data_IF_231289557393
#
_entry.id   IF_231289557393
#
_cell.length_a   1.000
_cell.length_b   1.000
_cell.length_c   1.000
_cell.angle_alpha   90.00
_cell.angle_beta   90.00
_cell.angle_gamma   90.00
#
_symmetry.space_group_name_H-M   'P 1'
#
loop_
_entity.id
_entity.type
_entity.pdbx_description
1 polymer ?
#
# COMPACT_ATOMS: atom_id res chain seq x y z
N UNK A 1 -8.08 -22.67 -8.52
CA UNK A 1 -8.44 -22.86 -6.95
C UNK A 1 -8.86 -20.95 -6.37
N UNK A 2 -7.90 -20.59 -6.59
CA UNK A 2 -7.47 -19.25 -6.82
C UNK A 2 -8.96 -18.23 -7.14
N UNK A 3 -9.68 -18.78 -7.72
CA UNK A 3 -10.29 -17.82 -8.48
C UNK A 3 -11.56 -16.96 -7.71
N UNK A 4 -11.88 -17.85 -6.74
CA UNK A 4 -13.11 -17.60 -6.21
C UNK A 4 -12.37 -15.97 -5.17
N UNK A 5 -11.22 -16.02 -4.55
CA UNK A 5 -10.84 -15.03 -4.14
C UNK A 5 -10.45 -13.65 -5.11
N UNK A 6 -10.58 -13.66 -6.32
CA UNK A 6 -10.40 -12.87 -7.15
C UNK A 6 -11.09 -12.42 -7.77
N UNK A 7 -12.85 -12.85 -7.53
CA UNK A 7 -13.82 -12.33 -7.79
C UNK A 7 -14.44 -11.09 -7.12
N UNK A 8 -13.90 -10.94 -5.89
CA UNK A 8 -14.66 -9.84 -5.39
C UNK A 8 -13.28 -8.49 -5.40
N UNK A 9 -12.25 -9.03 -5.39
CA UNK A 9 -11.30 -7.91 -5.72
C UNK A 9 -10.87 -7.59 -7.15
N UNK A 10 -11.36 -8.08 -7.84
CA UNK A 10 -11.40 -7.59 -9.40
C UNK A 10 -10.85 -6.39 -10.02
N UNK A 11 -12.32 -5.81 -9.44
CA UNK A 11 -12.17 -4.15 -9.68
C UNK A 11 -10.86 -3.73 -9.14
N UNK A 12 -10.16 -3.86 -7.65
CA UNK A 12 -9.26 -3.20 -7.31
C UNK A 12 -7.70 -3.69 -8.51
N UNK A 13 -8.13 -4.87 -8.79
CA UNK A 13 -6.49 -5.27 -10.27
C UNK A 13 -6.70 -4.74 -11.12
N UNK A 14 -8.39 -4.44 -11.80
CA UNK A 14 -8.28 -3.89 -12.72
C UNK A 14 -8.12 -2.55 -12.93
N UNK A 15 -8.43 -2.05 -11.70
CA UNK A 15 -7.74 -0.28 -11.26
C UNK A 15 -6.19 0.08 -11.12
N UNK A 16 -5.80 -1.18 -10.85
CA UNK A 16 -4.16 -1.11 -10.61
C UNK A 16 -3.56 -1.58 -12.08
N UNK A 17 -4.44 -1.86 -12.79
CA UNK A 17 -3.76 -2.64 -14.68
C UNK A 17 -3.97 -1.49 -15.73
N UNK A 18 -5.01 -0.44 -15.25
CA UNK A 18 -5.68 1.19 -16.19
C UNK A 18 -4.57 1.88 -15.14
N UNK A 19 -4.01 2.03 -14.39
CA UNK A 19 -3.15 2.77 -13.89
C UNK A 19 -2.06 3.31 -14.35
N UNK A 20 -1.56 3.05 -15.50
CA UNK A 20 -0.24 3.12 -16.90
C UNK A 20 -0.06 4.98 -16.40
N UNK A 21 1.39 4.90 -16.69
CA UNK A 21 2.05 6.06 -17.38
C UNK A 21 1.44 7.17 -18.27
N UNK A 22 0.35 6.73 -18.80
CA UNK A 22 -0.73 7.10 -20.45
C UNK A 22 -1.56 7.66 -19.22
N UNK A 23 -2.92 7.03 -18.52
CA UNK A 23 -3.30 7.18 -17.73
C UNK A 23 -3.34 8.08 -16.43
N UNK A 24 -2.05 7.73 -15.92
CA UNK A 24 -1.69 8.98 -14.39
C UNK A 24 -0.12 9.63 -14.93
N UNK A 25 -0.63 10.41 -15.32
CA UNK A 25 1.24 11.35 -15.89
C UNK A 25 1.99 11.42 -14.32
N UNK A 26 1.31 11.36 -13.18
CA UNK A 26 1.98 11.92 -12.01
C UNK A 26 2.04 10.64 -11.05
N UNK A 27 3.83 9.90 -10.95
CA UNK A 27 4.37 9.11 -10.04
C UNK A 27 3.71 9.27 -8.67
N UNK A 28 3.59 10.61 -7.97
CA UNK A 28 2.76 10.33 -7.08
C UNK A 28 1.40 10.26 -6.56
N UNK A 29 1.07 9.99 -7.74
CA UNK A 29 -0.87 9.54 -7.82
C UNK A 29 -0.90 8.14 -8.29
N UNK A 30 -0.17 7.62 -9.13
CA UNK A 30 0.05 6.07 -9.42
C UNK A 30 0.64 5.29 -7.84
N UNK A 31 1.54 6.13 -7.43
CA UNK A 31 1.88 5.05 -6.08
C UNK A 31 0.49 5.38 -5.05
N UNK A 32 -0.36 6.67 -4.80
CA UNK A 32 -1.24 6.56 -3.97
C UNK A 32 -2.58 5.84 -4.38
N UNK A 33 -2.52 5.22 -5.83
CA UNK A 33 -3.77 4.69 -6.31
C UNK A 33 -3.27 3.24 -5.89
N UNK A 34 -2.06 2.92 -6.22
CA UNK A 34 -1.57 1.29 -5.81
C UNK A 34 -1.63 1.22 -4.31
N UNK A 35 -1.34 2.10 -3.25
CA UNK A 35 -1.59 1.83 -1.77
C UNK A 35 -2.92 1.72 -1.62
N UNK A 36 -3.89 2.47 -2.14
CA UNK A 36 -5.11 2.24 -1.67
C UNK A 36 -5.85 0.97 -2.55
N UNK A 37 -5.30 0.29 -3.68
CA UNK A 37 -5.89 -0.43 -3.66
C UNK A 37 -5.32 -2.04 -3.19
N UNK A 38 -4.14 -2.22 -2.71
CA UNK A 38 -3.18 -2.90 -2.15
C UNK A 38 -3.85 -3.14 -0.59
N UNK A 39 -4.42 -2.34 -0.19
CA UNK A 39 -4.88 -2.35 1.12
C UNK A 39 -6.48 -2.73 1.55
N UNK A 40 -7.49 -2.17 0.09
CA UNK A 40 -8.26 -3.07 -0.11
C UNK A 40 -8.28 -4.45 0.25
N UNK A 41 -7.22 -4.74 -1.23
CA UNK A 41 -7.18 -6.53 -1.64
C UNK A 41 -6.42 -7.04 -0.41
N UNK A 42 -5.25 -6.51 0.55
CA UNK A 42 -4.78 -6.92 1.51
C UNK A 42 -5.76 -7.28 2.66
N UNK A 43 -6.58 -6.20 3.73
CA UNK A 43 -7.83 -6.19 3.69
C UNK A 43 -8.74 -7.62 3.52
N UNK A 44 -9.34 -7.36 2.35
CA UNK A 44 -10.55 -8.66 2.44
C UNK A 44 -9.27 -9.87 2.13
N UNK A 45 -8.05 -10.27 2.31
CA UNK A 45 -7.40 -11.57 2.07
C UNK A 45 -7.30 -11.43 3.91
N UNK A 46 -7.14 -10.76 4.55
CA UNK A 46 -7.21 -10.90 5.88
C UNK A 46 -8.29 -10.95 6.59
N UNK A 47 -9.58 -10.49 6.48
CA UNK A 47 -10.81 -11.11 6.46
C UNK A 47 -11.19 -12.93 6.39
N UNK A 48 -10.98 -13.01 4.78
CA UNK A 48 -11.22 -14.30 4.34
C UNK A 48 -10.40 -15.44 5.33
N UNK A 49 -8.86 -14.73 5.49
CA UNK A 49 -8.01 -15.62 5.86
C UNK A 49 -8.57 -16.19 7.66
N UNK A 50 -9.11 -15.30 8.31
CA UNK A 50 -9.75 -15.82 9.68
C UNK A 50 -11.03 -16.16 9.62
N UNK A 51 -12.25 -15.97 8.54
CA UNK A 51 -13.78 -16.30 8.29
C UNK A 51 -13.32 -17.60 7.84
N UNK A 52 -12.41 -17.87 6.84
CA UNK A 52 -12.93 -19.44 5.96
C UNK A 52 -11.83 -20.33 6.54
N UNK A 53 -10.47 -20.01 7.50
CA UNK A 53 -9.11 -20.81 7.99
C UNK A 53 -8.43 -21.15 6.97
N UNK A 54 -8.67 -19.79 5.76
CA UNK A 54 -7.49 -20.18 4.54
C UNK A 54 -6.26 -20.54 5.39
N UNK A 55 -5.90 -21.74 4.42
CA UNK A 55 -4.13 -21.90 4.70
C UNK A 55 -3.13 -21.09 3.67
N UNK A 56 -1.95 -20.68 5.61
CA UNK A 56 -1.47 -20.02 4.32
C UNK A 56 -0.33 -20.22 2.96
N UNK A 57 -0.68 -20.98 2.35
CA UNK A 57 0.10 -21.37 1.16
C UNK A 57 -1.08 -20.87 -0.12
N UNK A 58 -2.71 -20.71 0.65
CA UNK A 58 -3.31 -20.24 -0.42
C UNK A 58 -3.16 -18.40 -0.52
N UNK A 59 -2.55 -17.85 0.56
CA UNK A 59 -2.49 -16.75 0.89
C UNK A 59 -0.92 -16.08 -0.15
N UNK A 60 0.05 -17.20 0.44
CA UNK A 60 1.17 -16.89 -0.15
C UNK A 60 1.52 -16.77 -1.91
N UNK A 61 0.06 -17.93 -2.79
CA UNK A 61 0.12 -17.92 -3.87
C UNK A 61 -0.68 -16.86 -4.43
N UNK A 62 -1.84 -16.51 -3.50
CA UNK A 62 -2.36 -15.31 -4.16
C UNK A 62 -1.20 -14.04 -4.01
N UNK A 63 -0.94 -13.52 -3.34
CA UNK A 63 0.43 -12.34 -3.13
C UNK A 63 1.36 -12.71 -4.37
N UNK A 64 1.74 -13.93 -4.57
CA UNK A 64 2.64 -14.28 -6.00
C UNK A 64 2.29 -14.13 -6.92
N UNK A 65 0.57 -14.70 -7.08
CA UNK A 65 -0.23 -14.37 -8.22
C UNK A 65 -0.55 -12.30 -8.22
N UNK A 66 -0.51 -11.65 -7.33
CA UNK A 66 -0.55 -10.00 -7.08
C UNK A 66 0.63 -9.59 -7.78
N UNK A 67 1.96 -10.06 -7.41
CA UNK A 67 2.82 -9.81 -7.98
C UNK A 67 3.35 -10.02 -9.44
N UNK A 68 2.98 -10.99 -9.98
CA UNK A 68 3.40 -11.27 -11.24
C UNK A 68 1.93 -10.38 -11.69
N UNK A 69 0.85 -10.07 -11.98
CA UNK A 69 0.12 -8.96 -12.28
C UNK A 69 0.56 -7.56 -11.84
N UNK A 70 1.45 -7.71 -11.28
CA UNK A 70 1.70 -5.87 -10.67
C UNK A 70 2.29 -5.39 -11.81
N UNK A 71 1.55 -3.72 -12.13
CA UNK A 71 2.22 -2.88 -13.44
C UNK A 71 3.63 -2.63 -12.71
N UNK A 72 4.92 -3.22 -13.82
CA UNK A 72 6.33 -2.88 -13.18
C UNK A 72 6.80 -1.03 -13.76
N UNK A 73 5.71 -0.06 -12.97
CA UNK A 73 6.07 0.81 -13.01
C UNK A 73 7.08 1.65 -12.26
N UNK A 74 7.65 0.74 -11.09
CA UNK A 74 8.63 1.03 -10.70
C UNK A 74 9.93 1.33 -11.13
N UNK A 75 10.48 2.53 -11.17
CA UNK A 75 11.75 3.15 -11.82
C UNK A 75 13.12 2.36 -12.06
N UNK A 76 13.12 0.94 -11.94
CA UNK A 76 14.24 0.11 -11.56
C UNK A 76 13.74 -1.23 -11.85
N UNK A 77 13.20 -1.69 -13.28
CA UNK A 77 12.99 -2.79 -14.06
C UNK A 77 13.16 -4.09 -13.02
N UNK A 78 12.49 -4.58 -11.96
CA UNK A 78 12.16 -5.55 -11.18
C UNK A 78 11.16 -5.89 -10.23
N UNK A 79 10.44 -6.90 -11.11
CA UNK A 79 9.61 -8.01 -10.80
C UNK A 79 9.27 -7.77 -9.20
N UNK A 80 8.34 -6.96 -8.67
CA UNK A 80 7.68 -7.15 -7.83
C UNK A 80 6.97 -8.82 -6.68
N UNK A 81 7.82 -9.15 -6.08
CA UNK A 81 7.71 -10.51 -5.91
C UNK A 81 6.12 -10.73 -4.69
N UNK A 82 5.21 -11.58 -4.71
CA UNK A 82 4.34 -11.87 -3.49
C UNK A 82 4.70 -11.39 -1.99
N UNK A 83 5.88 -11.64 -1.67
CA UNK A 83 6.33 -11.26 -0.51
C UNK A 83 6.31 -9.85 -0.42
N UNK A 84 6.90 -9.06 -1.26
CA UNK A 84 7.52 -8.10 -1.36
C UNK A 84 6.09 -6.72 -0.94
N UNK A 85 4.66 -7.32 -2.12
CA UNK A 85 3.55 -6.84 -1.99
C UNK A 85 2.98 -7.19 -0.43
N UNK A 86 3.20 -8.41 0.12
CA UNK A 86 2.66 -8.63 1.84
C UNK A 86 3.24 -8.07 2.63
N UNK A 87 4.67 -7.37 2.39
CA UNK A 87 5.12 -6.73 3.52
C UNK A 87 4.75 -5.10 3.39
N UNK A 88 4.62 -5.23 1.97
CA UNK A 88 4.20 -3.03 1.57
C UNK A 88 2.65 -3.27 2.16
N UNK A 89 2.05 -4.26 2.14
CA UNK A 89 0.70 -4.51 2.65
C UNK A 89 0.95 -4.07 3.94
N UNK A 90 1.48 -4.94 4.76
CA UNK A 90 1.67 -4.60 6.33
C UNK A 90 2.27 -3.36 6.72
N UNK A 91 3.29 -3.27 5.94
CA UNK A 91 3.92 -1.38 6.68
C UNK A 91 2.35 -0.47 6.18
N UNK A 92 1.55 -0.28 5.38
CA UNK A 92 0.99 0.47 4.66
C UNK A 92 -0.54 0.04 6.24
N UNK A 93 -0.30 -1.17 6.73
CA UNK A 93 -1.34 -1.28 6.95
C UNK A 93 -1.23 -0.75 9.12
N UNK A 94 0.31 -1.05 9.46
CA UNK A 94 0.80 -0.61 10.49
C UNK A 94 0.79 1.29 10.71
N UNK A 95 1.01 1.54 9.33
CA UNK A 95 1.25 3.35 9.28
C UNK A 95 -0.68 3.74 9.49
N UNK A 96 -1.27 3.32 8.57
CA UNK A 96 -3.25 3.60 8.79
C UNK A 96 -3.31 3.03 10.35
N UNK A 97 -2.79 2.06 11.31
CA UNK A 97 -3.06 2.38 12.47
C UNK A 97 -2.90 3.28 13.46
N UNK A 98 -1.08 3.86 13.13
CA UNK A 98 -0.31 4.52 13.69
C UNK A 98 -1.39 5.94 13.21
N UNK A 99 -1.44 6.30 12.64
CA UNK A 99 -2.82 7.30 12.03
C UNK A 99 -4.00 7.23 13.03
N UNK A 100 -4.70 6.66 13.07
CA UNK A 100 -5.71 6.21 14.23
C UNK A 100 -5.27 6.45 15.38
N UNK A 101 -4.21 5.72 15.94
CA UNK A 101 -4.09 5.82 16.97
C UNK A 101 -3.76 7.64 17.76
N UNK A 102 -3.01 8.24 16.25
CA UNK A 102 -2.71 9.35 16.85
C UNK A 102 -3.81 10.68 16.47
N UNK A 103 -4.59 10.23 15.78
CA UNK A 103 -6.09 10.87 15.43
C UNK A 103 -7.35 10.57 15.57
N UNK A 104 -7.15 10.35 16.50
CA UNK A 104 -9.14 10.93 16.35
C UNK A 104 -9.39 12.28 16.96
N UNK A 105 -8.99 13.26 15.55
CA UNK A 105 -9.51 14.51 15.74
C UNK A 105 -8.57 14.80 14.23
N UNK A 106 -9.39 15.71 13.21
CA UNK A 106 -8.79 16.30 11.90
C UNK A 106 -7.97 17.17 12.44
N UNK A 107 -6.99 16.96 11.73
CA UNK A 107 -5.90 18.23 11.17
C UNK A 107 -5.05 17.96 10.14
N UNK A 108 -4.99 18.64 9.21
CA UNK A 108 -4.39 18.66 8.07
C UNK A 108 -3.06 19.57 8.66
N UNK A 109 -1.89 18.80 8.24
CA UNK A 109 -0.86 18.94 8.94
C UNK A 109 0.25 19.54 7.50
N UNK A 110 0.04 20.64 6.91
CA UNK A 110 0.67 21.71 6.05
C UNK A 110 2.43 21.06 6.09
N UNK A 111 2.99 20.49 5.55
CA UNK A 111 4.54 20.57 5.35
C UNK A 111 5.14 21.81 5.91
N UNK A 112 5.48 22.07 7.14
CA UNK A 112 6.30 23.24 7.22
C UNK A 112 8.25 23.27 7.37
N UNK A 113 8.51 24.17 6.63
CA UNK A 113 9.74 23.87 5.99
C UNK A 113 11.00 24.07 7.13
N UNK A 114 11.79 23.10 7.20
CA UNK A 114 12.81 23.11 8.57
C UNK A 114 13.53 24.21 8.37
N UNK A 115 13.39 25.26 9.25
CA UNK A 115 14.45 26.62 9.22
C UNK A 115 14.36 26.84 10.90
N UNK A 116 14.73 26.42 11.56
CA UNK A 116 15.03 27.76 12.90
C UNK A 116 16.55 27.40 13.44
N UNK A 117 17.04 28.68 13.54
CA UNK A 117 18.16 29.22 13.96
C UNK A 117 18.20 28.82 15.41
N UNK A 118 19.42 28.72 16.05
CA UNK A 118 19.55 28.61 17.65
C UNK A 118 20.82 29.57 17.88
N UNK A 119 20.33 31.21 17.92
CA UNK A 119 21.66 32.06 18.42
C UNK A 119 21.17 31.88 19.31
N UNK A 120 21.82 32.38 20.50
CA UNK A 120 22.06 32.73 21.87
C UNK A 120 23.22 32.26 22.93
N UNK A 121 24.55 33.20 22.93
CA UNK A 121 24.89 34.47 23.94
C UNK A 121 24.53 34.23 25.20
N UNK A 122 25.44 34.51 25.93
CA UNK A 122 26.41 35.09 27.64
C UNK A 122 26.86 34.22 28.22
N UNK A 123 28.23 34.08 28.38
CA UNK A 123 28.69 35.09 29.81
C UNK A 123 28.72 34.28 31.22
N UNK A 124 29.92 33.81 31.54
CA UNK A 124 30.65 34.14 32.96
C UNK A 124 32.40 33.73 32.82
#
# INVERSE_FOLDING_TARGET
MLWYLLKPVRNNFECILSTTKESVKSNKERASIFGRELVAIGDFLSEKSKADNLPQYIVDRFWDFLGNLWPIESTKGGAIDGTKLSTMYKKLLASKQAREAQGGSGAVIPRANGASSSVSKAEA
#
